data_IF_900349919781
#
_entry.id   IF_900349919781
#
_cell.length_a   1.000
_cell.length_b   1.000
_cell.length_c   1.000
_cell.angle_alpha   90.00
_cell.angle_beta   90.00
_cell.angle_gamma   90.00
#
_symmetry.space_group_name_H-M   'P 1'
#
loop_
_entity.id
_entity.type
_entity.pdbx_description
1 polymer ?
#
# COMPACT_ATOMS: atom_id res chain seq x y z
N UNK A 1 26.29 -4.24 -12.65
CA UNK A 1 25.49 -4.15 -11.67
C UNK A 1 24.05 -3.95 -11.64
N UNK A 2 23.18 -4.95 -11.35
CA UNK A 2 21.72 -5.02 -11.30
C UNK A 2 21.29 -3.67 -11.01
N UNK A 3 20.53 -2.72 -11.62
CA UNK A 3 20.10 -1.34 -10.98
C UNK A 3 18.94 -1.47 -10.41
N UNK A 4 19.20 -1.46 -9.11
CA UNK A 4 17.74 -2.09 -8.24
C UNK A 4 16.11 -1.73 -8.53
N UNK A 5 16.30 0.15 -8.89
CA UNK A 5 14.90 0.70 -9.55
C UNK A 5 14.55 -0.11 -10.51
N UNK A 6 15.17 -1.10 -11.12
CA UNK A 6 14.29 -1.61 -12.27
C UNK A 6 13.76 -2.34 -12.04
N UNK A 7 13.80 -3.55 -10.88
CA UNK A 7 13.33 -4.55 -10.21
C UNK A 7 11.85 -4.30 -10.48
N UNK A 8 11.05 -3.54 -10.03
CA UNK A 8 10.06 -3.27 -10.32
C UNK A 8 9.51 -2.96 -11.24
N UNK A 9 9.69 -2.71 -12.46
CA UNK A 9 9.09 -3.08 -13.51
C UNK A 9 8.85 -4.14 -14.74
N UNK A 10 9.77 -5.24 -13.69
CA UNK A 10 9.94 -6.61 -14.29
C UNK A 10 8.70 -7.23 -14.05
N UNK A 11 7.88 -7.12 -13.18
CA UNK A 11 6.76 -7.49 -12.86
C UNK A 11 5.51 -7.15 -14.11
N UNK A 12 5.81 -6.31 -14.60
CA UNK A 12 4.64 -5.54 -15.87
C UNK A 12 5.15 -6.44 -17.34
N UNK A 13 6.17 -7.56 -16.83
CA UNK A 13 6.74 -7.57 -18.58
C UNK A 13 5.42 -8.35 -19.18
N UNK A 14 5.45 -8.21 -20.62
CA UNK A 14 4.80 -9.60 -21.26
C UNK A 14 4.79 -11.03 -21.26
N UNK A 15 4.84 -11.36 -20.61
CA UNK A 15 5.07 -12.92 -20.69
C UNK A 15 3.94 -13.36 -19.34
N UNK A 16 3.54 -14.95 -20.01
CA UNK A 16 2.82 -16.11 -19.25
C UNK A 16 3.50 -16.63 -17.80
N UNK A 17 4.53 -16.18 -17.79
CA UNK A 17 5.49 -16.64 -15.96
C UNK A 17 5.10 -15.47 -15.21
N UNK A 18 4.62 -14.54 -14.60
CA UNK A 18 4.41 -13.13 -14.27
C UNK A 18 4.56 -14.07 -12.63
N UNK A 19 4.01 -15.20 -12.28
CA UNK A 19 4.29 -15.54 -10.78
C UNK A 19 5.92 -15.60 -10.49
N UNK A 20 6.59 -16.57 -11.30
CA UNK A 20 7.61 -16.68 -11.49
C UNK A 20 8.60 -15.54 -11.14
N UNK A 21 8.12 -14.86 -12.13
CA UNK A 21 9.25 -12.72 -12.37
C UNK A 21 8.85 -12.86 -10.55
N UNK A 22 7.62 -12.48 -10.77
CA UNK A 22 7.98 -12.00 -8.74
C UNK A 22 8.25 -12.57 -7.97
N UNK A 23 8.29 -13.97 -7.61
CA UNK A 23 8.98 -15.06 -6.93
C UNK A 23 10.80 -14.37 -7.38
N UNK A 24 11.27 -13.98 -8.41
CA UNK A 24 12.59 -13.61 -8.70
C UNK A 24 13.00 -12.25 -8.42
N UNK A 25 12.34 -11.87 -8.08
CA UNK A 25 12.12 -10.12 -8.05
C UNK A 25 12.17 -9.97 -6.33
N UNK A 26 11.29 -10.35 -5.63
CA UNK A 26 11.65 -10.51 -4.06
C UNK A 26 12.72 -10.93 -4.12
N UNK A 27 13.49 -12.20 -4.56
CA UNK A 27 14.37 -12.86 -3.73
C UNK A 27 16.10 -11.68 -4.08
N UNK A 28 15.36 -10.63 -5.67
CA UNK A 28 16.43 -9.72 -5.82
C UNK A 28 16.58 -8.46 -4.72
N UNK A 29 14.99 -8.34 -4.01
CA UNK A 29 14.96 -7.17 -3.61
C UNK A 29 15.15 -7.63 -2.27
N UNK A 30 15.12 -8.65 -0.98
CA UNK A 30 16.04 -9.50 0.04
C UNK A 30 17.21 -9.36 -0.29
N UNK A 31 18.15 -9.07 -1.43
CA UNK A 31 19.46 -9.03 -1.49
C UNK A 31 19.80 -7.32 -1.46
N UNK A 32 19.32 -6.32 -1.21
CA UNK A 32 19.29 -4.83 -1.18
C UNK A 32 19.75 -4.41 0.04
N UNK A 33 20.73 -3.86 0.32
CA UNK A 33 21.82 -3.80 2.07
C UNK A 33 21.04 -2.62 1.85
N UNK A 34 20.89 -1.88 1.44
CA UNK A 34 20.70 -0.47 2.23
C UNK A 34 18.83 -0.49 2.24
N UNK A 35 18.36 -0.36 3.98
CA UNK A 35 17.06 -0.87 3.70
C UNK A 35 15.54 0.10 3.50
N UNK A 36 16.12 1.45 3.28
CA UNK A 36 15.17 2.49 2.37
C UNK A 36 15.26 1.93 1.32
N UNK A 37 16.17 1.65 0.38
CA UNK A 37 16.04 1.47 -0.66
C UNK A 37 15.37 0.45 -1.05
N UNK A 38 15.71 -0.68 -0.43
CA UNK A 38 14.85 -2.28 0.14
C UNK A 38 13.52 -2.03 -0.09
N UNK A 39 13.27 -1.25 1.05
CA UNK A 39 11.98 -1.20 1.25
C UNK A 39 10.84 0.00 0.30
N UNK A 40 11.75 0.73 -0.70
CA UNK A 40 11.00 1.86 -1.27
C UNK A 40 10.50 0.81 -2.54
N UNK A 41 11.78 0.22 -3.33
CA UNK A 41 11.46 -0.45 -4.37
C UNK A 41 10.89 -2.18 -3.71
N UNK A 42 10.77 -2.90 -2.72
CA UNK A 42 9.43 -3.94 -2.34
C UNK A 42 8.34 -3.11 -2.60
N UNK A 43 8.16 -1.99 -2.08
CA UNK A 43 6.70 -0.82 -2.51
C UNK A 43 5.81 -0.73 -3.61
N UNK A 44 7.09 -0.13 -4.49
CA UNK A 44 6.36 0.25 -5.87
C UNK A 44 6.31 -1.27 -6.35
N UNK A 45 7.02 -2.31 -6.42
CA UNK A 45 6.99 -3.36 -6.63
C UNK A 45 5.30 -4.34 -6.47
N UNK A 46 5.48 -4.19 -5.17
CA UNK A 46 3.91 -5.01 -4.82
C UNK A 46 2.94 -3.41 -5.71
N UNK A 47 3.11 -2.49 -5.99
CA UNK A 47 2.15 -1.31 -6.29
C UNK A 47 1.87 -1.80 -7.83
N UNK A 48 2.75 -1.82 -8.69
CA UNK A 48 3.06 -2.21 -10.02
C UNK A 48 2.71 -3.54 -10.24
N UNK A 49 2.93 -5.06 -9.18
CA UNK A 49 2.39 -5.93 -9.33
C UNK A 49 1.21 -6.43 -9.47
N UNK A 50 0.34 -5.18 -8.15
CA UNK A 50 -0.80 -5.26 -8.12
C UNK A 50 -2.03 -4.75 -9.07
N UNK A 51 -1.76 -4.04 -9.92
CA UNK A 51 -1.79 -4.12 -12.10
C UNK A 51 -2.13 -5.24 -12.64
N UNK A 52 -1.32 -5.90 -12.03
CA UNK A 52 -1.52 -7.59 -13.24
C UNK A 52 -1.32 -8.46 -12.54
N UNK A 53 -1.15 -9.07 -11.28
CA UNK A 53 -1.42 -10.39 -10.39
C UNK A 53 -2.36 -10.04 -9.36
N UNK A 54 -2.44 -11.58 -9.04
CA UNK A 54 -3.39 -11.13 -7.66
C UNK A 54 -3.11 -10.89 -6.46
N UNK A 55 -3.34 -10.43 -5.58
CA UNK A 55 -3.20 -9.49 -4.26
C UNK A 55 -2.33 -10.56 -2.90
N UNK A 56 -3.69 -12.10 -3.50
CA UNK A 56 -2.16 -12.82 -2.15
C UNK A 56 -1.40 -13.57 -2.56
N UNK A 57 -1.17 -13.80 -4.22
CA UNK A 57 0.55 -14.17 -4.30
C UNK A 57 1.21 -13.19 -4.15
N UNK A 58 0.79 -11.59 -3.87
CA UNK A 58 1.92 -10.44 -3.90
C UNK A 58 1.91 -10.16 -2.29
N UNK A 59 1.13 -10.39 -1.64
CA UNK A 59 1.49 -10.53 -0.39
C UNK A 59 1.80 -11.86 0.42
N UNK A 60 1.72 -12.67 -0.22
CA UNK A 60 2.88 -14.14 0.16
C UNK A 60 4.32 -13.55 0.17
N UNK A 61 4.43 -12.76 -0.99
CA UNK A 61 5.65 -12.70 -1.42
C UNK A 61 6.80 -11.30 -1.07
N UNK A 62 5.53 -10.64 -1.02
CA UNK A 62 6.09 -9.01 -0.40
C UNK A 62 5.09 -8.71 0.78
N UNK A 63 6.00 -9.08 2.56
CA UNK A 63 5.58 -8.49 3.40
C UNK A 63 5.16 -7.22 4.00
N UNK A 64 4.37 -7.21 4.13
CA UNK A 64 3.77 -5.58 4.22
C UNK A 64 4.35 -4.57 5.61
N UNK A 65 4.74 -5.47 6.24
CA UNK A 65 5.79 -4.64 7.51
C UNK A 65 7.49 -4.67 7.36
N UNK A 66 7.72 -4.66 5.67
CA UNK A 66 8.99 -4.35 5.66
C UNK A 66 8.89 -2.80 4.36
N UNK A 67 7.72 -2.99 4.08
CA UNK A 67 7.40 -1.81 3.40
C UNK A 67 6.83 -0.05 4.34
N UNK A 68 6.84 -0.65 5.39
CA UNK A 68 6.42 0.66 6.41
C UNK A 68 7.18 1.48 6.37
N UNK A 69 8.52 1.83 5.54
CA UNK A 69 9.35 2.98 5.59
C UNK A 69 8.90 3.90 4.27
N UNK A 70 8.57 2.94 3.49
CA UNK A 70 8.52 3.82 2.34
C UNK A 70 7.42 4.72 2.51
N UNK A 71 7.62 6.04 2.04
CA UNK A 71 6.55 7.70 2.77
C UNK A 71 5.62 7.44 1.29
N UNK A 72 5.76 6.58 0.56
CA UNK A 72 4.40 6.66 -0.74
C UNK A 72 3.85 5.50 0.06
N UNK A 73 4.21 4.21 0.34
CA UNK A 73 3.08 3.41 1.03
C UNK A 73 2.20 4.02 2.30
N UNK A 74 2.69 4.81 2.99
CA UNK A 74 1.95 5.58 4.05
C UNK A 74 1.25 6.25 3.83
N UNK A 75 1.93 7.26 2.85
CA UNK A 75 0.32 7.81 1.80
C UNK A 75 -0.66 7.02 1.79
N UNK A 76 -0.46 6.04 1.09
CA UNK A 76 -1.94 5.35 0.63
C UNK A 76 -2.46 4.81 1.34
N UNK A 77 -1.50 4.24 2.72
CA UNK A 77 -2.24 3.88 4.03
C UNK A 77 -3.00 5.42 4.73
N UNK A 78 -2.72 6.17 4.90
CA UNK A 78 -3.33 7.15 5.40
C UNK A 78 -4.75 7.77 4.50
N UNK A 79 -4.76 7.95 2.98
CA UNK A 79 -5.86 8.65 2.50
C UNK A 79 -6.50 6.96 2.73
N UNK A 80 -6.78 5.67 2.99
CA UNK A 80 -7.52 4.79 2.62
C UNK A 80 -8.12 5.08 4.54
N UNK A 81 -7.33 5.45 5.42
CA UNK A 81 -7.66 6.08 6.82
C UNK A 81 -8.76 7.07 6.63
N UNK A 82 -8.56 7.96 5.89
CA UNK A 82 -9.38 9.62 5.61
C UNK A 82 -10.67 9.01 5.42
N UNK A 83 -10.81 8.38 4.08
CA UNK A 83 -11.43 7.73 3.46
C UNK A 83 -12.43 7.02 4.42
N UNK A 84 -12.12 5.87 5.11
CA UNK A 84 -12.61 5.22 5.83
C UNK A 84 -13.82 6.07 7.38
N UNK A 85 -12.37 7.21 7.51
CA UNK A 85 -13.20 8.11 8.72
C UNK A 85 -14.33 8.88 7.66
N UNK A 86 -14.07 9.35 6.62
CA UNK A 86 -15.50 10.01 5.73
C UNK A 86 -16.55 9.43 5.67
N UNK A 87 -16.15 7.97 5.20
CA UNK A 87 -17.65 6.81 5.43
C UNK A 87 -17.92 6.84 6.83
N UNK A 88 -17.55 6.73 7.42
CA UNK A 88 -18.18 6.55 8.98
C UNK A 88 -18.98 7.61 9.38
N UNK A 89 -18.43 9.22 8.93
CA UNK A 89 -19.02 10.33 9.31
C UNK A 89 -20.34 10.34 8.45
N UNK A 90 -20.58 9.96 7.12
CA UNK A 90 -21.55 9.92 6.16
C UNK A 90 -22.46 8.89 6.45
N UNK A 91 -22.35 7.96 7.32
CA UNK A 91 -23.02 6.94 8.43
C UNK A 91 -23.35 7.18 8.96
N UNK A 92 -22.85 7.86 10.04
CA UNK A 92 -23.20 8.60 11.63
C UNK A 92 -24.72 9.94 11.13
N UNK A 93 -24.32 10.66 10.21
CA UNK A 93 -25.16 11.55 9.45
C UNK A 93 -26.80 11.06 8.98
N UNK A 94 -26.50 10.05 8.24
CA UNK A 94 -27.62 9.27 7.52
C UNK A 94 -28.26 8.45 8.91
N UNK A 95 -27.38 8.41 9.85
CA UNK A 95 -28.17 7.95 11.26
C UNK A 95 -28.99 8.74 11.95
N UNK A 96 -29.02 10.05 11.53
CA UNK A 96 -29.41 11.14 12.48
C UNK A 96 -28.45 11.53 13.36
N UNK A 97 -27.16 10.91 13.96
CA UNK A 97 -26.45 11.37 14.81
C UNK A 97 -25.94 12.86 15.17
N UNK A 98 -25.98 13.57 16.29
CA UNK A 98 -25.46 15.11 16.82
C UNK A 98 -23.97 15.34 15.97
N UNK A 99 -23.92 16.20 15.68
CA UNK A 99 -22.85 16.51 15.18
C UNK A 99 -21.73 16.67 16.62
N UNK A 100 -22.04 17.04 17.90
CA UNK A 100 -21.27 16.81 19.49
C UNK A 100 -21.05 15.20 19.45
N UNK A 101 -22.06 14.59 18.99
CA UNK A 101 -21.43 12.69 19.30
C UNK A 101 -20.38 12.67 17.66
N UNK A 102 -20.81 12.89 16.99
CA UNK A 102 -19.69 12.82 15.77
C UNK A 102 -18.17 13.21 16.32
N UNK A 103 -18.06 13.89 16.34
CA UNK A 103 -16.98 14.68 16.75
C UNK A 103 -16.66 13.77 18.33
N UNK A 104 -17.01 13.68 19.19
CA UNK A 104 -16.52 12.65 20.28
C UNK A 104 -16.27 11.25 19.68
N UNK A 105 -16.88 10.44 18.90
CA UNK A 105 -16.17 8.96 18.34
C UNK A 105 -15.35 9.47 17.29
N UNK A 106 -15.34 10.64 16.52
CA UNK A 106 -14.45 10.32 15.43
C UNK A 106 -12.93 10.96 15.73
N UNK A 107 -12.93 12.19 16.76
CA UNK A 107 -12.25 13.06 17.08
C UNK A 107 -12.03 14.23 16.19
N UNK A 108 -13.00 14.05 15.26
CA UNK A 108 -12.81 15.49 14.15
C UNK A 108 -13.27 16.61 14.59
N UNK A 109 -13.19 17.69 14.31
CA UNK A 109 -13.60 19.15 14.16
C UNK A 109 -14.67 19.36 13.60
N UNK A 110 -15.64 20.30 14.12
CA UNK A 110 -17.11 20.69 12.90
C UNK A 110 -16.78 21.01 11.77
N UNK A 111 -15.39 21.82 11.39
CA UNK A 111 -14.93 22.19 10.07
C UNK A 111 -14.72 20.84 9.56
N UNK A 112 -14.15 19.82 9.83
CA UNK A 112 -13.88 18.75 9.28
C UNK A 112 -15.17 17.32 8.93
N UNK A 113 -16.15 17.78 9.44
CA UNK A 113 -17.09 16.94 9.23
C UNK A 113 -18.32 17.40 8.18
#
# INVERSE_FOLDING_TARGET
MANPGLLPLAVLSDTSTKDSILQSVAAQIENITNPRTQNNVMASTAILAGLVLDEALIQRLLRRDNMRESVIYQSILQEGADEKERQIVVNLLKAGASLELITQVTGLTVEKI
#
